data_IF_526701540957
#
_entry.id   IF_526701540957
#
_cell.length_a   1.000
_cell.length_b   1.000
_cell.length_c   1.000
_cell.angle_alpha   90.00
_cell.angle_beta   90.00
_cell.angle_gamma   90.00
#
_symmetry.space_group_name_H-M   'P 1'
#
loop_
_entity.id
_entity.type
_entity.pdbx_description
1 polymer ?
#
# COMPACT_ATOMS: atom_id res chain seq x y z
N UNK A 1 -1.72 -26.48 4.29
CA UNK A 1 -2.52 -25.27 4.44
C UNK A 1 -1.99 -24.41 5.13
N UNK A 2 -1.65 -23.47 4.34
CA UNK A 2 -1.65 -21.77 4.85
C UNK A 2 -2.47 -21.38 5.30
N UNK A 3 -1.91 -19.98 6.06
CA UNK A 3 -2.91 -19.23 6.66
C UNK A 3 -3.58 -18.00 5.42
N UNK A 4 -5.02 -18.09 6.11
CA UNK A 4 -5.44 -17.08 5.22
C UNK A 4 -5.71 -15.72 5.71
N UNK A 5 -4.99 -14.59 5.74
CA UNK A 5 -4.48 -13.45 5.91
C UNK A 5 -6.17 -12.82 6.62
N UNK A 6 -7.09 -12.99 5.54
CA UNK A 6 -8.28 -12.27 5.64
C UNK A 6 -9.20 -12.54 6.66
N UNK A 7 -8.75 -14.46 7.20
CA UNK A 7 -9.70 -14.93 8.02
C UNK A 7 -9.00 -14.12 9.93
N UNK A 8 -7.16 -14.03 9.52
CA UNK A 8 -6.97 -13.68 10.88
C UNK A 8 -7.58 -12.27 11.36
N UNK A 9 -7.55 -11.07 10.01
CA UNK A 9 -8.41 -9.57 10.12
C UNK A 9 -9.74 -9.83 10.70
N UNK A 10 -10.31 -10.77 10.21
CA UNK A 10 -11.58 -10.72 10.30
C UNK A 10 -12.10 -11.45 11.69
N UNK A 11 -11.39 -12.18 12.36
CA UNK A 11 -10.86 -12.51 13.80
C UNK A 11 -10.83 -11.57 14.49
N UNK A 12 -9.45 -10.88 14.41
CA UNK A 12 -8.96 -9.28 15.05
C UNK A 12 -10.25 -8.52 15.29
N UNK A 13 -11.19 -8.11 13.45
CA UNK A 13 -12.28 -7.02 13.61
C UNK A 13 -13.40 -6.84 14.47
N UNK A 14 -13.56 -8.71 14.84
CA UNK A 14 -14.97 -9.63 15.28
C UNK A 14 -14.69 -8.87 16.77
N UNK A 15 -13.48 -8.64 17.56
CA UNK A 15 -12.81 -8.04 18.99
C UNK A 15 -13.47 -6.99 19.21
N UNK A 16 -13.21 -6.12 17.88
CA UNK A 16 -13.40 -4.71 18.20
C UNK A 16 -15.02 -4.50 18.81
N UNK A 17 -15.11 -3.35 19.54
CA UNK A 17 -16.37 -3.13 20.81
C UNK A 17 -16.29 -1.84 19.82
N UNK A 18 -17.96 -2.35 19.58
CA UNK A 18 -18.81 -1.43 18.41
C UNK A 18 -19.96 -0.54 18.97
N UNK A 19 -20.05 0.91 19.44
CA UNK A 19 -20.94 0.98 20.00
C UNK A 19 -22.51 2.15 18.98
N UNK A 20 -21.81 2.14 17.92
CA UNK A 20 -21.83 3.32 17.13
C UNK A 20 -22.11 2.68 15.69
N UNK A 21 -23.55 2.98 15.59
CA UNK A 21 -24.63 2.72 14.21
C UNK A 21 -24.55 3.68 13.35
N UNK A 22 -23.80 4.65 13.00
CA UNK A 22 -23.84 5.44 12.24
C UNK A 22 -23.87 4.87 11.04
N UNK A 23 -24.52 5.67 9.99
CA UNK A 23 -24.84 5.64 8.49
C UNK A 23 -23.64 6.01 7.97
N UNK A 24 -22.88 6.81 8.40
CA UNK A 24 -21.66 7.94 7.96
C UNK A 24 -20.48 7.45 8.33
N UNK A 25 -19.30 6.82 7.28
CA UNK A 25 -17.98 6.84 7.32
C UNK A 25 -17.27 7.68 7.59
N UNK A 26 -16.45 8.30 8.36
CA UNK A 26 -15.90 9.17 8.93
C UNK A 26 -14.51 9.06 8.28
N UNK A 27 -13.69 9.83 7.42
CA UNK A 27 -12.22 9.66 7.43
C UNK A 27 -11.92 10.03 8.23
N UNK A 28 -11.63 10.79 9.11
CA UNK A 28 -10.60 11.60 10.52
C UNK A 28 -10.99 10.49 11.45
N UNK A 29 -11.95 10.49 11.83
CA UNK A 29 -12.07 9.27 13.12
C UNK A 29 -12.29 7.78 12.46
N UNK A 30 -11.11 7.29 12.48
CA UNK A 30 -11.02 5.53 11.17
C UNK A 30 -11.01 4.24 12.20
N UNK A 31 -12.01 4.47 13.04
CA UNK A 31 -12.39 2.73 13.47
C UNK A 31 -12.41 1.56 13.37
N UNK A 32 -11.89 0.45 13.68
CA UNK A 32 -12.09 -0.85 12.88
C UNK A 32 -13.15 -1.32 13.09
N UNK A 33 -14.48 -0.58 13.88
CA UNK A 33 -15.59 -1.07 14.01
C UNK A 33 -16.48 -0.01 12.84
N UNK A 34 -16.03 1.06 12.04
CA UNK A 34 -16.86 1.60 11.07
C UNK A 34 -16.83 0.73 9.81
N UNK A 35 -16.37 -0.18 10.13
CA UNK A 35 -16.27 -1.81 9.25
C UNK A 35 -16.91 -2.50 9.36
N UNK A 36 -18.00 -1.95 10.20
CA UNK A 36 -19.45 -3.65 10.10
C UNK A 36 -20.62 -3.18 9.60
N UNK A 37 -20.82 -3.91 8.85
CA UNK A 37 -22.01 -3.89 8.00
C UNK A 37 -23.27 -3.99 8.43
N UNK A 38 -23.49 -3.98 9.97
CA UNK A 38 -24.57 -3.55 10.57
C UNK A 38 -26.03 -2.85 9.95
N UNK A 39 -26.24 -4.15 9.08
CA UNK A 39 -27.73 -3.41 8.53
C UNK A 39 -27.64 -1.93 7.98
N UNK A 40 -26.34 -1.98 7.88
CA UNK A 40 -25.88 -0.46 6.62
C UNK A 40 -26.44 -0.25 5.39
N UNK A 41 -27.11 0.68 4.89
CA UNK A 41 -27.81 0.57 3.65
C UNK A 41 -26.26 0.07 2.68
N UNK A 42 -27.03 -0.93 1.37
CA UNK A 42 -25.77 -1.24 0.15
C UNK A 42 -24.97 -0.07 -0.78
N UNK A 43 -24.09 -0.27 -0.97
CA UNK A 43 -23.03 0.79 -2.00
C UNK A 43 -22.34 1.69 -1.52
N UNK A 44 -22.53 1.68 0.10
CA UNK A 44 -21.30 2.90 0.81
C UNK A 44 -19.70 2.39 0.55
N UNK A 45 -19.17 3.42 0.04
CA UNK A 45 -17.49 3.17 -0.79
C UNK A 45 -16.93 3.63 1.15
N UNK A 46 -16.00 3.29 0.84
CA UNK A 46 -15.28 3.07 2.30
C UNK A 46 -14.48 4.52 1.63
N UNK A 47 -13.71 5.10 2.63
CA UNK A 47 -13.63 6.51 1.90
C UNK A 47 -11.75 5.98 1.85
N UNK A 48 -11.12 6.53 0.57
CA UNK A 48 -10.16 5.94 0.48
C UNK A 48 -8.84 6.94 1.18
N UNK A 49 -9.39 8.07 1.60
CA UNK A 49 -7.98 8.60 2.38
C UNK A 49 -8.45 8.74 3.99
N UNK A 50 -9.08 7.37 4.33
CA UNK A 50 -8.92 6.89 5.97
C UNK A 50 -7.88 6.73 6.12
N UNK A 51 -7.13 6.98 7.36
CA UNK A 51 -6.38 6.37 8.36
C UNK A 51 -5.60 7.26 9.27
N UNK A 52 -4.43 7.76 9.91
CA UNK A 52 -3.95 8.44 10.60
C UNK A 52 -3.66 9.54 9.57
N UNK A 53 -3.60 10.76 10.60
CA UNK A 53 -2.73 12.09 9.94
C UNK A 53 -1.28 11.42 10.00
N UNK A 54 -0.78 12.23 9.20
CA UNK A 54 0.91 12.33 9.10
C UNK A 54 1.24 13.56 10.28
N UNK A 55 2.14 13.07 11.07
CA UNK A 55 2.65 13.79 12.67
C UNK A 55 3.23 14.35 11.93
N UNK A 56 3.54 15.75 12.20
CA UNK A 56 5.09 17.14 11.76
C UNK A 56 6.47 16.24 11.60
N UNK A 57 6.89 16.38 10.72
CA UNK A 57 8.55 15.87 10.67
C UNK A 57 8.63 14.22 10.06
N UNK A 58 7.00 13.65 9.83
CA UNK A 58 7.05 12.55 8.72
C UNK A 58 8.22 12.83 7.68
N UNK A 59 8.48 11.23 7.12
CA UNK A 59 9.44 11.34 5.71
C UNK A 59 8.34 11.15 4.67
N UNK A 60 7.11 10.86 5.23
CA UNK A 60 6.51 10.40 3.94
C UNK A 60 4.76 11.26 4.26
N UNK A 61 4.70 11.02 2.99
CA UNK A 61 3.36 12.01 2.69
C UNK A 61 1.92 10.78 3.06
N UNK A 62 0.88 10.77 3.46
CA UNK A 62 -0.22 10.38 3.65
C UNK A 62 -0.74 9.39 2.50
N UNK A 63 -0.66 9.88 1.33
CA UNK A 63 -0.91 9.11 0.38
C UNK A 63 0.38 8.08 0.03
N UNK A 64 1.79 7.93 -0.18
CA UNK A 64 2.64 7.53 0.39
C UNK A 64 2.78 6.39 1.42
N UNK A 65 2.03 6.59 2.32
CA UNK A 65 1.80 5.32 3.15
C UNK A 65 0.90 4.72 2.85
N UNK A 66 0.34 5.49 2.29
CA UNK A 66 -1.30 4.47 1.97
C UNK A 66 -0.90 3.27 0.75
N UNK A 67 -0.41 3.79 -0.41
CA UNK A 67 0.34 3.03 -1.09
C UNK A 67 1.30 2.16 -0.92
N UNK A 68 1.91 2.11 -0.24
CA UNK A 68 2.70 1.23 0.63
C UNK A 68 1.89 0.00 1.69
N UNK A 69 1.24 0.41 2.49
CA UNK A 69 -0.08 -0.13 2.73
C UNK A 69 -0.83 -1.26 2.21
N UNK A 70 -1.30 -1.06 1.04
CA UNK A 70 -1.58 -1.59 -0.16
C UNK A 70 -0.59 -2.62 -0.74
N UNK A 71 0.72 -2.03 -0.84
CA UNK A 71 1.46 -3.38 -1.22
C UNK A 71 2.14 -4.31 -0.49
N UNK A 72 2.22 -4.15 0.79
CA UNK A 72 2.79 -4.70 2.20
C UNK A 72 1.25 -5.84 2.39
N UNK A 73 0.43 -5.10 2.18
CA UNK A 73 -1.07 -5.96 2.51
C UNK A 73 -1.23 -7.07 1.56
N UNK A 74 -1.09 -7.32 0.20
CA UNK A 74 -0.73 -8.23 -0.75
C UNK A 74 0.50 -8.90 -0.43
N UNK A 75 1.60 -8.38 -0.57
CA UNK A 75 2.73 -9.11 -0.06
C UNK A 75 2.35 -10.10 1.27
N UNK A 76 2.48 -9.64 2.42
CA UNK A 76 1.78 -10.41 3.48
C UNK A 76 0.53 -11.30 3.20
N UNK A 77 -0.28 -11.01 2.47
CA UNK A 77 -1.19 -12.24 2.11
C UNK A 77 -0.27 -13.21 0.96
N UNK A 78 -0.02 -13.24 0.71
CA UNK A 78 0.71 -13.79 0.01
C UNK A 78 1.36 -14.98 -0.06
N UNK A 79 2.32 -14.81 1.04
CA UNK A 79 3.27 -14.87 2.16
C UNK A 79 2.55 -16.00 2.88
N UNK A 80 2.00 -15.33 3.91
CA UNK A 80 1.38 -16.05 4.61
C UNK A 80 -0.03 -16.93 3.71
N UNK A 81 -0.03 -17.34 3.23
CA UNK A 81 -1.24 -18.02 2.19
C UNK A 81 0.09 -19.19 1.58
N UNK A 82 1.34 -18.87 1.81
CA UNK A 82 2.32 -20.22 1.32
C UNK A 82 3.20 -20.79 2.58
N UNK A 83 2.84 -20.28 3.57
CA UNK A 83 3.33 -20.64 5.24
C UNK A 83 2.79 -22.50 5.41
N UNK A 84 3.92 -23.05 5.67
CA UNK A 84 3.60 -24.32 6.14
C UNK A 84 3.30 -24.67 7.43
N UNK A 85 2.30 -25.38 7.55
CA UNK A 85 1.90 -26.02 8.97
C UNK A 85 3.17 -26.78 9.78
N UNK A 86 4.04 -26.07 10.55
CA UNK A 86 4.91 -27.21 11.44
C UNK A 86 4.34 -28.19 12.50
N UNK A 87 4.18 -29.28 12.15
CA UNK A 87 3.35 -30.33 12.76
C UNK A 87 3.88 -30.36 14.73
N UNK A 88 3.42 -29.70 15.21
CA UNK A 88 3.64 -29.75 16.18
C UNK A 88 2.52 -29.09 17.49
N UNK A 89 2.59 -29.11 18.94
CA UNK A 89 1.65 -28.61 19.68
C UNK A 89 2.85 -27.22 20.64
N UNK A 90 2.58 -25.99 20.47
CA UNK A 90 1.55 -25.35 19.86
C UNK A 90 1.67 -25.74 18.43
N UNK A 91 0.62 -25.14 17.73
CA UNK A 91 0.91 -25.07 16.25
C UNK A 91 1.80 -23.87 15.87
N UNK A 92 2.53 -24.22 15.13
CA UNK A 92 3.50 -23.32 14.33
C UNK A 92 2.89 -22.94 13.01
N UNK A 93 3.73 -22.08 12.42
CA UNK A 93 4.10 -21.86 11.01
C UNK A 93 5.54 -21.59 10.66
N UNK A 94 5.62 -22.19 9.30
CA UNK A 94 7.19 -22.16 9.02
C UNK A 94 7.06 -21.70 7.34
N UNK A 95 8.48 -21.05 6.96
CA UNK A 95 8.20 -20.56 5.40
C UNK A 95 8.92 -21.65 4.89
N UNK A 96 8.37 -22.74 3.99
CA UNK A 96 8.34 -23.26 3.00
C UNK A 96 9.46 -22.63 2.03
N UNK A 97 9.27 -22.98 0.65
CA UNK A 97 9.70 -22.26 -0.65
C UNK A 97 10.13 -21.12 -0.82
N UNK A 98 8.60 -20.82 -0.51
CA UNK A 98 8.33 -19.37 -0.40
C UNK A 98 8.58 -18.46 0.88
N UNK A 99 9.85 -17.54 0.44
CA UNK A 99 10.02 -16.77 1.28
C UNK A 99 9.29 -15.04 0.99
N UNK A 100 9.45 -14.03 2.05
CA UNK A 100 8.91 -12.83 1.89
C UNK A 100 9.82 -11.97 1.01
N UNK A 101 10.46 -12.26 0.21
CA UNK A 101 11.66 -11.66 -0.67
C UNK A 101 11.46 -11.98 -1.83
N UNK A 102 10.58 -13.74 -1.83
CA UNK A 102 10.21 -14.39 -3.33
C UNK A 102 9.23 -13.70 -3.76
N UNK A 103 8.11 -12.66 -3.04
CA UNK A 103 7.12 -11.95 -3.71
C UNK A 103 7.39 -10.79 -4.59
N UNK A 104 8.94 -10.29 -4.61
CA UNK A 104 9.03 -9.67 -5.62
C UNK A 104 8.46 -8.10 -4.89
N UNK A 105 8.14 -7.56 -3.89
CA UNK A 105 7.44 -6.36 -3.52
C UNK A 105 8.60 -5.41 -2.92
N UNK A 106 8.55 -4.31 -3.41
CA UNK A 106 7.94 -3.56 -4.31
C UNK A 106 8.20 -3.48 -5.84
N UNK A 107 9.63 -4.19 -6.18
CA UNK A 107 9.93 -3.54 -7.07
C UNK A 107 10.40 -4.23 -8.35
N UNK A 108 9.91 -5.76 -7.91
CA UNK A 108 9.98 -6.69 -8.43
C UNK A 108 8.76 -7.95 -9.27
N UNK A 109 9.21 -9.28 -10.23
CA UNK A 109 7.77 -9.59 -9.83
C UNK A 109 8.01 -10.96 -8.59
N UNK A 110 6.75 -11.47 -8.65
CA UNK A 110 6.77 -12.86 -7.50
C UNK A 110 7.32 -13.94 -8.41
N UNK A 111 7.85 -14.59 -7.79
CA UNK A 111 8.80 -16.14 -8.11
C UNK A 111 7.81 -17.05 -7.83
N UNK A 112 6.74 -16.84 -9.61
CA UNK A 112 5.58 -18.17 -8.95
C UNK A 112 6.48 -19.12 -9.01
N UNK A 113 7.72 -19.94 -9.24
CA UNK A 113 8.14 -21.15 -8.63
C UNK A 113 7.91 -21.59 -7.30
N UNK A 114 8.38 -20.54 -6.29
CA UNK A 114 8.67 -20.59 -4.77
C UNK A 114 7.66 -20.06 -3.87
N UNK A 115 7.11 -19.25 -4.91
CA UNK A 115 5.90 -18.45 -3.96
C UNK A 115 4.75 -18.86 -5.05
N UNK A 116 4.18 -19.93 -5.47
CA UNK A 116 3.27 -20.12 -6.18
C UNK A 116 1.61 -19.41 -5.49
N UNK A 117 0.49 -18.58 -6.77
CA UNK A 117 -0.35 -18.47 -6.10
C UNK A 117 -1.43 -19.03 -5.80
N UNK A 118 -2.12 -18.86 -4.48
CA UNK A 118 -3.47 -19.72 -3.92
C UNK A 118 -4.65 -18.75 -4.05
N UNK A 119 -5.12 -18.97 -4.91
CA UNK A 119 -6.35 -17.95 -5.48
C UNK A 119 -7.66 -18.06 -4.37
N UNK A 120 -7.63 -19.10 -3.67
CA UNK A 120 -8.76 -19.77 -2.75
C UNK A 120 -8.14 -18.78 -1.27
N UNK A 121 -6.88 -18.79 -1.18
CA UNK A 121 -6.36 -17.86 0.13
C UNK A 121 -5.46 -16.73 0.04
N UNK A 122 -6.06 -16.07 -1.60
CA UNK A 122 -5.00 -14.54 -1.28
C UNK A 122 -6.45 -13.96 -2.55
N UNK A 123 -7.62 -12.80 -1.74
CA UNK A 123 -8.45 -12.34 -2.32
C UNK A 123 -7.88 -10.93 -2.82
N UNK A 124 -6.95 -10.38 -2.55
CA UNK A 124 -6.90 -8.93 -2.27
C UNK A 124 -5.73 -8.58 -4.25
N UNK A 125 -5.43 -9.54 -4.53
CA UNK A 125 -4.35 -9.30 -5.59
C UNK A 125 -4.97 -8.53 -6.58
N UNK A 126 -6.75 -8.46 -6.84
CA UNK A 126 -6.86 -7.30 -7.88
C UNK A 126 -6.99 -6.13 -7.50
N UNK A 127 -6.47 -5.86 -5.74
CA UNK A 127 -6.91 -4.79 -5.25
C UNK A 127 -5.53 -3.65 -5.52
N UNK A 128 -6.14 -2.43 -5.77
CA UNK A 128 -4.69 -1.41 -6.14
C UNK A 128 -4.92 0.10 -5.02
N UNK A 129 -4.52 1.09 -4.75
CA UNK A 129 -4.44 2.17 -4.22
C UNK A 129 -5.41 3.15 -4.74
N UNK A 130 -6.50 2.37 -5.81
CA UNK A 130 -7.17 3.38 -6.64
C UNK A 130 -8.03 2.83 -6.37
N UNK A 131 -8.46 1.59 -6.33
CA UNK A 131 -9.79 0.80 -6.38
C UNK A 131 -10.38 1.23 -5.33
N UNK A 132 -12.02 1.40 -5.75
CA UNK A 132 -12.79 1.57 -4.84
C UNK A 132 -13.28 0.19 -3.83
N UNK A 133 -13.23 0.52 -2.38
CA UNK A 133 -13.51 -0.65 -1.41
C UNK A 133 -15.23 -0.26 -1.36
N UNK A 134 -15.96 -1.39 -0.54
CA UNK A 134 -17.22 -1.29 -0.69
C UNK A 134 -17.64 -2.06 0.98
N UNK A 135 -17.98 -1.15 1.55
CA UNK A 135 -18.27 -1.56 3.01
C UNK A 135 -19.59 -3.18 3.13
N UNK A 136 -20.09 -3.83 2.01
CA UNK A 136 -20.77 -4.89 2.20
C UNK A 136 -19.97 -6.07 1.67
N UNK A 137 -19.20 -5.40 1.00
CA UNK A 137 -18.00 -6.57 0.56
C UNK A 137 -16.98 -6.93 1.86
N UNK A 138 -17.06 -8.19 2.27
CA UNK A 138 -16.21 -8.77 3.07
C UNK A 138 -14.83 -8.24 3.02
N UNK A 139 -14.42 -9.24 1.79
CA UNK A 139 -12.71 -8.83 1.03
C UNK A 139 -12.70 -7.23 1.42
N UNK A 140 -13.24 -6.51 0.92
CA UNK A 140 -13.09 -5.27 0.73
C UNK A 140 -12.52 -4.72 2.13
N UNK A 141 -13.42 -5.05 3.03
CA UNK A 141 -13.96 -4.45 4.35
C UNK A 141 -11.99 -5.22 5.38
N UNK A 142 -11.97 -6.38 4.95
CA UNK A 142 -10.83 -7.15 5.68
C UNK A 142 -9.53 -6.75 4.88
N UNK A 143 -9.35 -6.39 3.68
CA UNK A 143 -8.19 -5.48 2.59
C UNK A 143 -8.20 -3.91 3.48
N UNK A 144 -9.13 -3.24 3.43
CA UNK A 144 -9.41 -2.00 4.00
C UNK A 144 -8.92 -2.20 5.55
N UNK A 145 -9.23 -2.88 6.34
CA UNK A 145 -9.07 -3.05 7.86
C UNK A 145 -6.77 -3.15 7.80
N UNK A 146 -6.75 -4.16 6.93
CA UNK A 146 -5.12 -4.45 6.60
C UNK A 146 -4.57 -3.18 5.94
N UNK A 147 -5.05 -2.29 5.56
CA UNK A 147 -4.13 -0.77 4.94
C UNK A 147 -4.39 -0.09 6.21
N UNK A 148 -5.31 -0.54 6.90
CA UNK A 148 -5.60 0.85 8.13
C UNK A 148 -4.76 0.19 9.30
N UNK A 149 -4.09 -0.73 9.24
CA UNK A 149 -3.29 -1.71 10.32
C UNK A 149 -2.08 -1.26 9.86
N UNK A 150 -1.46 -1.35 8.49
CA UNK A 150 -0.58 -1.14 8.11
C UNK A 150 -0.08 0.27 7.87
N UNK A 151 -0.77 1.18 7.87
CA UNK A 151 -0.95 3.17 7.87
C UNK A 151 -0.25 3.54 9.47
N UNK A 152 -1.15 2.72 10.46
CA UNK A 152 -0.87 2.71 11.80
C UNK A 152 0.82 2.65 12.03
N UNK A 153 1.33 1.83 11.36
CA UNK A 153 2.62 0.99 11.79
C UNK A 153 3.62 2.24 10.96
N UNK A 154 3.15 2.57 9.78
CA UNK A 154 4.33 3.58 8.65
C UNK A 154 4.17 4.93 9.11
N UNK A 155 2.93 5.04 9.94
CA UNK A 155 2.82 6.41 10.20
C UNK A 155 4.30 6.78 11.55
N UNK A 156 3.85 5.60 12.33
CA UNK A 156 4.75 5.80 13.23
C UNK A 156 6.57 5.31 12.89
N UNK A 157 6.36 4.57 11.94
CA UNK A 157 7.78 4.48 11.40
C UNK A 157 8.80 5.55 10.40
N UNK A 158 7.46 6.60 10.08
CA UNK A 158 7.84 7.71 9.25
C UNK A 158 8.45 8.88 9.80
N UNK A 159 8.14 8.62 11.03
CA UNK A 159 7.99 9.91 12.38
C UNK A 159 9.75 10.02 12.64
N UNK A 160 10.25 8.49 12.69
CA UNK A 160 11.59 8.32 12.61
C UNK A 160 12.75 9.32 11.71
N UNK A 161 12.67 10.41 11.69
CA UNK A 161 13.65 10.81 11.41
C UNK A 161 15.14 11.18 11.29
N UNK A 162 15.86 11.83 10.57
CA UNK A 162 17.22 11.65 11.41
C UNK A 162 17.49 12.59 12.57
N UNK A 163 16.35 13.51 12.71
CA UNK A 163 16.72 14.30 14.25
C UNK A 163 16.01 13.18 14.99
N UNK A 164 14.73 13.09 15.28
CA UNK A 164 14.11 12.12 16.06
C UNK A 164 14.66 10.48 16.11
N UNK A 165 16.09 10.27 15.58
CA UNK A 165 16.83 9.22 15.70
C UNK A 165 17.56 9.21 16.72
N UNK A 166 18.54 10.60 16.69
CA UNK A 166 19.81 11.11 17.39
C UNK A 166 18.76 11.53 19.03
N UNK A 167 17.65 11.56 19.01
CA UNK A 167 16.82 11.93 20.22
C UNK A 167 16.43 10.54 20.78
N UNK A 168 16.05 9.36 20.21
CA UNK A 168 15.87 8.60 20.44
C UNK A 168 17.41 7.45 20.98
N UNK A 169 17.95 7.89 20.13
CA UNK A 169 19.82 7.26 20.81
C UNK A 169 19.60 7.79 22.29
N UNK A 170 19.66 8.74 22.75
CA UNK A 170 19.86 9.33 23.95
C UNK A 170 18.72 9.06 25.10
N UNK A 171 17.37 9.32 24.72
CA UNK A 171 16.42 8.34 25.45
C UNK A 171 15.31 7.67 25.12
N UNK A 172 16.23 6.63 24.65
CA UNK A 172 14.95 5.50 24.42
C UNK A 172 14.52 5.77 23.35
N UNK A 173 13.76 4.59 22.67
CA UNK A 173 12.18 4.77 21.59
C UNK A 173 11.17 4.22 22.21
N UNK A 174 10.16 4.90 21.61
CA UNK A 174 8.72 4.69 22.34
C UNK A 174 7.92 3.59 21.39
N UNK A 175 8.27 3.11 20.39
CA UNK A 175 7.78 2.75 18.97
C UNK A 175 6.40 1.65 19.34
N UNK A 176 7.06 0.61 20.44
CA UNK A 176 6.23 -0.47 21.02
C UNK A 176 4.51 0.47 21.62
N UNK A 177 4.94 1.32 22.56
CA UNK A 177 3.93 1.82 22.87
C UNK A 177 2.73 2.76 22.22
N UNK A 178 3.57 3.39 21.64
CA UNK A 178 3.17 4.20 20.62
C UNK A 178 2.61 3.62 19.50
N UNK A 179 2.39 2.20 19.20
CA UNK A 179 2.19 1.47 18.47
C UNK A 179 1.15 0.33 18.88
N UNK A 180 1.00 0.42 20.25
CA UNK A 180 0.22 -0.11 21.25
C UNK A 180 -1.06 0.77 21.53
N UNK A 181 -0.85 2.07 21.48
CA UNK A 181 -2.19 3.26 21.25
C UNK A 181 -2.61 3.59 19.95
N UNK A 182 -2.13 3.15 19.02
CA UNK A 182 -2.47 3.62 17.89
C UNK A 182 -3.74 2.22 17.48
N UNK A 183 -2.74 1.63 17.90
CA UNK A 183 -4.32 0.09 17.58
C UNK A 183 -5.03 0.36 18.67
N UNK A 184 -5.21 0.85 19.91
CA UNK A 184 -5.96 0.59 21.04
C UNK A 184 -7.07 1.78 20.31
N UNK A 185 -6.84 2.75 20.01
CA UNK A 185 -7.54 3.96 19.05
C UNK A 185 -8.35 3.65 18.14
N UNK A 186 -7.38 2.46 17.05
CA UNK A 186 -8.06 2.10 16.25
C UNK A 186 -9.30 0.97 16.23
N UNK A 187 -8.85 -0.22 17.38
CA UNK A 187 -9.42 -1.35 17.09
C UNK A 187 -10.03 -1.71 18.78
N UNK A 188 -9.72 -0.71 19.43
CA UNK A 188 -10.36 -0.93 21.00
C UNK A 188 -8.65 -1.57 21.44
N UNK A 189 -8.64 -2.07 23.23
CA UNK A 189 -7.61 -2.32 23.62
C UNK A 189 -7.21 -3.76 23.60
N UNK A 190 -8.27 -4.88 23.29
CA UNK A 190 -8.83 -6.03 23.29
C UNK A 190 -7.87 -6.48 22.07
N UNK A 191 -7.82 -5.47 20.65
CA UNK A 191 -7.49 -5.48 19.38
C UNK A 191 -5.84 -5.26 19.24
N UNK A 192 -5.62 -4.38 20.12
CA UNK A 192 -4.21 -3.73 20.50
C UNK A 192 -3.46 -4.58 21.16
N UNK A 193 -3.99 -5.70 21.93
CA UNK A 193 -3.25 -6.62 22.98
C UNK A 193 -3.26 -7.83 22.32
N UNK A 194 -3.55 -8.27 21.31
CA UNK A 194 -4.09 -9.21 20.58
C UNK A 194 -2.92 -9.07 19.14
N UNK A 195 -2.71 -7.97 18.32
CA UNK A 195 -1.88 -7.96 17.60
C UNK A 195 -0.27 -7.83 18.25
N UNK A 196 -0.32 -6.74 19.30
CA UNK A 196 0.99 -6.97 19.87
C UNK A 196 1.19 -8.05 20.15
N UNK A 197 0.73 -8.92 20.94
CA UNK A 197 1.14 -10.32 21.17
C UNK A 197 1.76 -11.17 20.16
N UNK A 198 0.87 -10.82 19.11
CA UNK A 198 1.46 -11.86 17.64
C UNK A 198 2.21 -11.36 16.85
N UNK A 199 2.33 -10.21 16.64
CA UNK A 199 2.94 -9.30 15.49
C UNK A 199 4.51 -9.13 16.54
N UNK A 200 4.45 -8.69 17.16
CA UNK A 200 5.58 -7.95 18.09
C UNK A 200 5.94 -8.44 19.04
N UNK A 201 5.68 -9.26 20.07
CA UNK A 201 6.17 -9.88 21.25
C UNK A 201 6.92 -11.41 20.62
N UNK A 202 8.44 -11.61 21.37
CA UNK A 202 8.84 -12.20 21.10
C UNK A 202 8.84 -12.98 22.76
N UNK A 203 7.71 -14.47 22.44
CA UNK A 203 7.57 -14.80 23.61
C UNK A 203 8.38 -16.54 23.33
N UNK A 204 9.20 -16.61 23.88
CA UNK A 204 9.77 -17.74 24.36
C UNK A 204 9.22 -18.59 24.91
N UNK A 205 9.23 -19.89 24.66
CA UNK A 205 8.45 -21.19 25.52
C UNK A 205 6.95 -20.90 25.65
N UNK A 206 6.07 -19.92 25.92
CA UNK A 206 5.38 -19.65 26.02
C UNK A 206 3.96 -20.10 25.20
N UNK A 207 3.31 -21.46 25.53
CA UNK A 207 2.69 -21.74 24.75
C UNK A 207 1.03 -20.94 24.81
N UNK A 208 0.87 -19.73 23.96
CA UNK A 208 -0.09 -18.95 23.50
C UNK A 208 -1.09 -19.47 22.64
N UNK A 209 -2.37 -19.19 22.41
CA UNK A 209 -3.10 -19.32 21.28
C UNK A 209 -2.89 -18.10 20.76
N UNK A 210 -2.11 -18.25 19.51
CA UNK A 210 -1.93 -16.99 18.82
C UNK A 210 -1.90 -17.72 17.48
N UNK A 211 -2.54 -17.14 17.33
CA UNK A 211 -2.85 -17.22 15.38
C UNK A 211 -1.95 -17.81 14.57
N UNK A 212 -1.29 -16.42 14.61
CA UNK A 212 0.17 -16.15 13.85
C UNK A 212 1.17 -16.64 14.96
N UNK A 213 2.25 -17.78 14.48
CA UNK A 213 3.49 -17.78 15.19
C UNK A 213 4.27 -18.67 14.44
N UNK A 214 5.54 -18.11 14.52
CA UNK A 214 6.29 -18.68 13.73
C UNK A 214 7.39 -20.04 14.40
N UNK A 215 7.73 -20.24 13.70
CA UNK A 215 8.86 -21.97 14.20
C UNK A 215 9.68 -21.96 14.74
N UNK A 216 10.70 -20.75 14.15
CA UNK A 216 11.99 -19.59 14.60
C UNK A 216 11.65 -19.49 16.31
N UNK A 217 10.46 -18.63 16.65
CA UNK A 217 10.02 -17.85 17.72
C UNK A 217 9.80 -16.66 17.49
N UNK A 218 10.11 -16.15 16.12
CA UNK A 218 10.90 -14.39 15.81
C UNK A 218 9.46 -13.91 16.03
N UNK A 219 9.22 -12.92 16.09
CA UNK A 219 8.21 -11.69 15.69
C UNK A 219 8.01 -11.48 14.66
N UNK A 220 6.87 -11.51 14.01
CA UNK A 220 6.54 -11.24 12.67
C UNK A 220 6.62 -9.71 11.97
N UNK A 221 6.94 -8.89 13.14
CA UNK A 221 7.55 -7.41 12.64
C UNK A 221 8.65 -7.53 12.24
N UNK A 222 9.78 -8.68 12.03
CA UNK A 222 10.96 -9.26 11.80
C UNK A 222 10.99 -9.84 10.57
N UNK A 223 10.01 -10.33 10.30
CA UNK A 223 9.77 -10.69 8.53
C UNK A 223 9.19 -9.53 7.97
N UNK A 224 8.37 -8.56 8.29
CA UNK A 224 8.20 -7.57 7.95
C UNK A 224 9.28 -6.40 7.94
N UNK A 225 10.19 -6.30 8.20
CA UNK A 225 11.53 -5.77 8.34
C UNK A 225 12.24 -6.00 6.79
N UNK A 226 12.25 -7.15 6.91
CA UNK A 226 12.87 -7.72 5.15
C UNK A 226 11.89 -7.01 4.03
N UNK A 227 10.64 -7.03 4.35
CA UNK A 227 10.01 -6.53 3.06
C UNK A 227 10.01 -4.68 3.54
N UNK A 228 9.88 -4.74 4.29
CA UNK A 228 9.83 -2.98 4.18
C UNK A 228 11.51 -2.08 4.05
N UNK A 229 12.66 -2.88 4.28
CA UNK A 229 13.65 -2.42 3.66
C UNK A 229 13.78 -1.72 2.58
N UNK A 230 13.25 -2.20 1.48
CA UNK A 230 12.95 -1.58 0.41
C UNK A 230 11.99 -0.48 -0.23
N UNK A 231 11.50 -0.40 0.54
CA UNK A 231 10.46 0.96 1.20
C UNK A 231 11.17 2.39 1.47
N UNK A 232 12.14 2.32 1.76
CA UNK A 232 12.78 3.97 2.06
C UNK A 232 12.22 3.82 3.61
N UNK A 233 11.65 3.33 3.98
CA UNK A 233 11.48 3.84 5.90
C UNK A 233 12.85 3.10 6.61
N UNK A 234 13.00 4.52 7.69
CA UNK A 234 14.18 4.48 8.70
C UNK A 234 14.10 3.22 9.67
N UNK A 235 12.73 3.37 9.62
CA UNK A 235 12.27 2.35 10.78
C UNK A 235 11.70 1.07 10.23
N UNK A 236 12.42 -0.37 10.19
CA UNK A 236 11.73 -1.47 9.73
C UNK A 236 10.93 -2.51 10.63
N UNK A 237 10.93 -2.16 11.51
CA UNK A 237 10.38 -2.95 12.44
C UNK A 237 10.73 -2.90 13.81
N UNK A 238 10.05 -3.62 14.74
CA UNK A 238 10.43 -3.44 15.87
C UNK A 238 9.84 -4.56 16.90
N UNK A 239 10.84 -5.02 17.87
CA UNK A 239 10.47 -6.43 18.96
C UNK A 239 10.19 -5.35 19.96
N UNK A 240 9.07 -6.05 20.67
CA UNK A 240 8.32 -5.01 21.80
C UNK A 240 8.30 -6.48 23.61
N UNK A 241 8.64 -5.90 24.61
CA UNK A 241 8.11 -6.56 25.65
C UNK A 241 7.13 -5.86 26.32
N UNK A 242 6.42 -6.58 27.34
CA UNK A 242 5.28 -6.28 27.62
C UNK A 242 5.84 -6.23 29.22
N UNK A 243 5.54 -5.06 30.03
CA UNK A 243 5.70 -5.04 30.62
C UNK A 243 4.86 -5.60 32.15
N UNK A 244 5.65 -6.23 33.40
CA UNK A 244 4.54 -7.11 34.13
C UNK A 244 3.46 -6.79 35.15
N UNK A 245 3.79 -5.48 35.60
CA UNK A 245 2.48 -4.53 36.16
C UNK A 245 1.84 -3.78 35.57
N UNK A 246 1.78 -3.54 33.91
CA UNK A 246 0.99 -2.85 33.41
C UNK A 246 0.38 -3.40 32.00
N UNK A 247 -0.53 -4.12 31.64
CA UNK A 247 -0.83 -4.89 30.26
C UNK A 247 -1.09 -4.18 29.18
N UNK A 248 -1.46 -2.72 29.79
CA UNK A 248 -1.08 -1.47 28.47
C UNK A 248 0.12 -1.14 28.03
N UNK A 249 1.20 -1.44 28.80
CA UNK A 249 2.40 -0.48 28.99
C UNK A 249 3.29 -1.63 28.01
N UNK A 250 3.86 -1.35 26.87
CA UNK A 250 5.16 -2.09 26.26
C UNK A 250 6.23 -1.43 26.25
N UNK A 251 7.22 -2.01 25.84
CA UNK A 251 8.98 -1.66 26.01
C UNK A 251 9.26 -1.99 24.44
N UNK A 252 10.72 -1.12 24.30
CA UNK A 252 10.76 -1.40 23.25
C UNK A 252 12.58 -2.34 22.97
N UNK A 253 12.48 -3.39 22.90
CA UNK A 253 13.48 -4.96 23.40
C UNK A 253 14.74 -4.99 21.92
N UNK A 254 13.78 -4.01 20.87
CA UNK A 254 14.56 -4.07 19.64
C UNK A 254 13.89 -3.60 18.85
N UNK A 255 15.05 -2.58 17.94
CA UNK A 255 14.67 -1.70 17.00
C UNK A 255 15.08 -2.15 15.35
N UNK A 256 14.80 -2.22 14.67
CA UNK A 256 15.43 -2.81 12.84
C UNK A 256 15.03 -1.95 12.10
N UNK A 257 16.68 -1.35 11.80
CA UNK A 257 16.97 -0.17 10.79
C UNK A 257 17.92 -1.02 9.71
N UNK A 258 17.49 -2.16 9.74
CA UNK A 258 17.83 -3.21 8.93
C UNK A 258 17.58 -4.64 8.77
N UNK A 259 17.39 -5.44 7.46
CA UNK A 259 16.91 -6.91 7.98
C UNK A 259 17.58 -7.63 8.56
N UNK A 260 17.37 -8.09 9.52
CA UNK A 260 17.49 -9.06 11.10
C UNK A 260 18.75 -8.47 11.39
N UNK A 261 18.84 -7.23 11.37
CA UNK A 261 19.65 -6.03 12.42
C UNK A 261 18.99 -6.03 13.66
N UNK A 262 18.97 -6.37 14.74
CA UNK A 262 18.55 -6.07 16.19
C UNK A 262 19.36 -4.22 16.82
N UNK A 263 19.00 -3.49 16.87
CA UNK A 263 19.29 -2.46 18.16
C UNK A 263 18.53 -2.12 19.10
N UNK A 264 19.45 -1.84 20.64
CA UNK A 264 18.77 -1.87 21.76
C UNK A 264 18.55 -0.29 21.58
N UNK A 265 17.68 0.21 21.81
CA UNK A 265 17.38 2.00 21.60
C UNK A 265 17.39 2.40 23.39
N UNK A 266 18.21 3.10 23.83
CA UNK A 266 18.59 3.72 25.22
C UNK A 266 18.68 2.62 25.97
N UNK A 267 20.14 3.09 27.13
CA UNK A 267 20.41 2.23 27.76
C UNK A 267 21.09 3.55 29.26
N UNK A 268 20.95 3.48 30.34
CA UNK A 268 21.83 4.15 31.13
C UNK A 268 23.28 3.76 31.12
N UNK A 269 24.26 4.51 30.92
CA UNK A 269 25.74 4.45 30.29
C UNK A 269 26.39 3.59 31.06
N UNK A 270 25.84 2.99 32.86
CA UNK A 270 26.00 2.04 33.43
C UNK A 270 26.19 0.66 32.86
N UNK A 271 25.52 0.40 31.53
CA UNK A 271 25.29 -0.80 31.34
C UNK A 271 26.20 -1.46 30.21
N UNK A 272 27.20 -0.06 29.28
CA UNK A 272 27.87 -0.09 28.80
C UNK A 272 29.33 -0.82 29.22
N UNK A 273 29.50 -1.38 30.40
CA UNK A 273 31.13 -2.23 30.63
C UNK A 273 30.98 -3.39 30.50
N UNK A 274 29.77 -4.09 29.64
CA UNK A 274 29.97 -5.62 29.12
C UNK A 274 29.13 -5.97 28.00
N UNK A 275 28.37 -5.04 27.14
CA UNK A 275 28.14 -5.34 25.70
C UNK A 275 28.95 -4.47 24.98
N UNK A 276 29.77 -5.59 24.76
CA UNK A 276 31.37 -5.00 23.78
C UNK A 276 30.25 -5.39 22.15
N UNK A 277 29.51 -5.54 21.83
CA UNK A 277 29.14 -6.07 20.58
C UNK A 277 27.51 -5.77 20.11
N UNK A 278 26.47 -4.78 20.40
CA UNK A 278 25.36 -4.69 19.68
C UNK A 278 24.93 -3.54 20.44
N UNK A 279 25.18 -2.78 19.30
CA UNK A 279 24.28 -1.92 18.57
C UNK A 279 23.58 -0.64 19.89
N UNK A 280 24.34 0.60 20.34
CA UNK A 280 23.60 1.92 20.27
C UNK A 280 24.18 2.40 18.32
N UNK A 281 22.66 3.11 18.58
CA UNK A 281 22.17 3.06 16.91
C UNK A 281 23.71 3.92 15.89
N UNK A 282 24.09 2.95 15.33
CA UNK A 282 25.66 3.39 14.68
C UNK A 282 25.33 4.92 14.01
N UNK A 283 26.25 5.73 14.36
CA UNK A 283 25.99 7.44 13.88
C UNK A 283 25.70 7.12 12.28
N UNK A 284 26.35 5.82 11.24
CA UNK A 284 26.36 5.39 10.16
C UNK A 284 24.72 5.62 9.63
N UNK A 285 23.99 4.91 10.67
CA UNK A 285 22.00 5.01 10.28
C UNK A 285 21.67 6.10 10.46
N UNK A 286 22.13 7.05 11.52
CA UNK A 286 21.54 8.46 11.43
C UNK A 286 21.67 9.33 10.02
N UNK A 287 23.21 9.22 9.53
CA UNK A 287 24.11 9.64 8.43
C UNK A 287 23.44 8.52 7.00
N UNK A 288 23.33 7.74 6.94
CA UNK A 288 21.74 7.24 5.77
C UNK A 288 21.13 7.58 5.97
N UNK A 289 19.88 7.55 6.87
CA UNK A 289 18.71 8.36 7.26
C UNK A 289 18.40 9.84 6.27
N UNK A 290 19.93 10.71 6.85
CA UNK A 290 20.07 11.76 6.30
C UNK A 290 20.35 12.07 4.69
N UNK A 291 21.03 11.52 4.78
CA UNK A 291 21.05 11.06 3.01
C UNK A 291 19.84 10.80 2.57
N UNK A 292 19.23 9.54 2.59
CA UNK A 292 17.57 10.15 2.23
C UNK A 292 16.88 10.44 2.36
N UNK A 293 16.64 11.50 3.29
CA UNK A 293 15.93 12.63 3.53
C UNK A 293 16.66 13.82 2.58
N UNK A 294 17.83 13.79 2.20
CA UNK A 294 18.33 15.03 1.52
C UNK A 294 18.24 14.97 -0.26
N UNK A 295 18.27 13.55 -0.40
CA UNK A 295 17.63 12.69 -1.64
C UNK A 295 16.62 12.92 -2.18
N UNK A 296 15.10 12.40 -1.10
CA UNK A 296 13.74 12.35 -1.22
C UNK A 296 13.46 14.19 -1.04
N UNK A 297 14.18 15.25 -0.09
CA UNK A 297 13.85 16.97 -0.67
C UNK A 297 14.21 17.16 -1.98
N UNK A 298 15.06 16.83 -2.45
CA UNK A 298 16.14 16.98 -3.87
C UNK A 298 14.53 16.47 -5.34
N UNK A 299 13.88 14.89 -4.83
CA UNK A 299 13.06 14.95 -6.06
C UNK A 299 11.87 15.73 -5.65
N UNK A 300 11.89 15.82 -5.03
CA UNK A 300 10.61 17.12 -4.66
C UNK A 300 10.87 18.37 -5.46
N UNK A 301 11.86 18.76 -5.02
CA UNK A 301 12.38 20.14 -5.87
C UNK A 301 12.06 19.83 -7.89
N UNK A 302 12.70 18.63 -7.58
CA UNK A 302 12.44 18.12 -9.42
C UNK A 302 10.91 18.45 -10.06
N UNK A 303 10.34 17.53 -8.62
CA UNK A 303 8.83 17.13 -9.62
C UNK A 303 8.07 18.38 -9.61
N UNK A 304 8.60 19.36 -8.18
CA UNK A 304 8.14 21.22 -8.85
C UNK A 304 7.99 21.86 -10.00
N UNK A 305 9.63 21.62 -10.49
CA UNK A 305 10.43 22.28 -11.34
C UNK A 305 9.61 21.48 -12.75
N UNK A 306 9.59 20.43 -12.84
CA UNK A 306 9.04 19.77 -14.04
C UNK A 306 7.54 20.37 -14.06
N UNK A 307 6.55 20.11 -12.67
CA UNK A 307 5.36 21.03 -12.81
C UNK A 307 5.19 22.17 -13.65
N UNK A 308 5.83 22.74 -12.69
CA UNK A 308 5.84 24.52 -13.54
C UNK A 308 6.25 24.96 -14.50
N UNK A 309 7.39 23.82 -14.96
CA UNK A 309 7.32 23.78 -16.56
C UNK A 309 6.33 23.18 -17.53
N UNK A 310 5.48 22.52 -17.33
CA UNK A 310 4.44 21.79 -17.36
C UNK A 310 3.56 23.01 -18.02
N UNK A 311 3.11 23.27 -16.71
CA UNK A 311 2.31 24.65 -17.04
C UNK A 311 2.53 25.69 -17.76
N UNK A 312 4.08 26.08 -17.35
CA UNK A 312 4.46 26.67 -18.73
C UNK A 312 4.21 26.87 -19.95
N UNK A 313 4.84 25.27 -20.43
CA UNK A 313 4.27 24.79 -21.68
C UNK A 313 3.09 24.90 -22.10
N UNK A 314 2.25 24.35 -21.22
CA UNK A 314 0.99 24.05 -21.74
C UNK A 314 0.12 25.72 -21.56
N UNK A 315 0.46 26.74 -21.17
CA UNK A 315 0.03 27.54 -20.99
C UNK A 315 0.36 28.78 -22.49
N UNK A 316 1.77 28.54 -22.80
CA UNK A 316 2.41 28.76 -24.03
C UNK A 316 2.10 28.37 -24.97
N UNK A 317 1.34 26.99 -24.99
CA UNK A 317 0.99 26.26 -26.09
C UNK A 317 -0.17 27.33 -26.85
N UNK A 318 -1.37 26.96 -25.46
CA UNK A 318 -3.19 27.71 -25.60
C UNK A 318 -2.58 29.10 -26.24
N UNK A 319 -1.50 30.24 -25.72
CA UNK A 319 -1.46 31.40 -26.32
C UNK A 319 -1.09 31.08 -27.93
N UNK A 320 -0.39 30.28 -28.10
CA UNK A 320 0.02 29.72 -29.28
C UNK A 320 -0.83 29.69 -30.55
N UNK A 321 -1.89 28.33 -30.07
CA UNK A 321 -3.56 28.52 -30.44
C UNK A 321 -4.13 29.27 -30.49
N UNK A 322 -4.76 30.10 -29.99
CA UNK A 322 -5.42 31.34 -30.10
C UNK A 322 -4.99 32.25 -30.62
N UNK A 323 -3.72 32.65 -30.86
CA UNK A 323 -3.21 33.34 -32.30
C UNK A 323 -3.08 32.68 -33.66
N UNK A 324 -3.00 31.41 -33.61
CA UNK A 324 -3.01 30.70 -34.75
C UNK A 324 -4.95 30.67 -35.11
N UNK A 325 -5.86 30.74 -34.28
CA UNK A 325 -7.43 30.68 -34.40
C UNK A 325 -7.49 32.42 -34.52
N UNK A 326 -7.00 32.93 -34.21
CA UNK A 326 -7.12 34.68 -34.64
C UNK A 326 -6.79 34.94 -35.82
N UNK A 327 -6.14 34.53 -36.96
CA UNK A 327 -6.83 34.80 -38.15
C UNK A 327 -5.59 35.47 -38.74
N UNK A 328 -4.67 36.40 -38.07
CA UNK A 328 -4.13 37.63 -38.24
C UNK A 328 -2.39 36.67 -38.32
N UNK A 329 -1.59 36.60 -38.66
CA UNK A 329 -0.58 35.83 -39.09
C UNK A 329 0.00 34.92 -39.61
N UNK A 330 1.00 34.90 -40.69
CA UNK A 330 1.68 33.89 -41.69
C UNK A 330 2.66 33.87 -40.42
N UNK A 331 2.84 32.81 -39.63
CA UNK A 331 3.67 32.49 -38.83
C UNK A 331 4.66 31.69 -39.51
N UNK A 332 5.77 32.51 -39.64
CA UNK A 332 7.24 31.65 -39.72
C UNK A 332 7.36 30.63 -38.40
N UNK A 333 6.92 29.86 -38.51
CA UNK A 333 7.47 28.52 -37.45
C UNK A 333 8.88 28.76 -37.56
N UNK A 334 9.37 29.38 -36.74
CA UNK A 334 11.03 29.01 -36.55
C UNK A 334 10.83 27.37 -35.85
N UNK A 335 10.83 26.62 -36.02
CA UNK A 335 11.54 25.38 -35.40
C UNK A 335 12.69 25.45 -34.82
N UNK A 336 12.94 26.19 -33.68
CA UNK A 336 14.38 26.10 -33.27
C UNK A 336 14.93 24.17 -33.64
N UNK A 337 15.99 24.23 -34.38
CA UNK A 337 16.78 23.08 -34.78
C UNK A 337 17.19 22.40 -32.91
N UNK A 338 16.11 22.07 -32.68
CA UNK A 338 16.34 21.50 -31.28
C UNK A 338 16.85 19.75 -31.33
N UNK A 339 17.66 20.01 -31.93
CA UNK A 339 18.81 18.63 -32.23
C UNK A 339 19.43 18.00 -30.98
N UNK A 340 19.51 18.98 -29.93
CA UNK A 340 20.04 17.89 -28.65
C UNK A 340 19.44 18.38 -27.10
N UNK A 341 18.42 18.85 -27.16
CA UNK A 341 17.21 18.81 -25.68
C UNK A 341 16.52 18.53 -25.64
N UNK A 342 15.53 17.75 -27.10
CA UNK A 342 13.80 17.40 -26.45
C UNK A 342 14.27 15.50 -26.34
N UNK A 343 15.06 14.99 -26.71
CA UNK A 343 15.64 13.87 -26.33
C UNK A 343 16.04 13.66 -25.18
N UNK A 344 16.70 14.51 -24.41
CA UNK A 344 17.00 14.57 -23.14
C UNK A 344 15.69 14.89 -22.19
N UNK A 345 15.06 15.02 -22.63
CA UNK A 345 13.28 15.08 -21.93
C UNK A 345 12.01 13.91 -22.18
N UNK A 346 12.47 13.05 -23.53
CA UNK A 346 11.55 11.80 -23.90
C UNK A 346 10.72 12.55 -24.41
N UNK A 347 10.56 13.01 -24.74
CA UNK A 347 9.50 13.65 -25.50
C UNK A 347 9.42 13.75 -27.10
N UNK A 348 8.90 12.69 -27.97
CA UNK A 348 8.94 12.04 -29.15
C UNK A 348 8.12 13.04 -29.94
N UNK A 349 8.26 14.28 -30.82
CA UNK A 349 6.91 14.76 -31.74
C UNK A 349 7.13 14.08 -32.88
N UNK A 350 5.81 13.60 -33.35
CA UNK A 350 6.06 13.00 -34.88
C UNK A 350 5.12 13.88 -35.20
N UNK A 351 5.85 14.43 -36.32
CA UNK A 351 5.43 15.62 -37.66
C UNK A 351 4.50 14.74 -38.80
N UNK A 352 3.14 14.64 -38.56
CA UNK A 352 2.87 14.07 -39.67
C UNK A 352 2.55 14.92 -41.17
N UNK A 353 3.23 15.00 -41.69
CA UNK A 353 3.27 15.91 -42.81
C UNK A 353 1.92 14.89 -43.53
N UNK A 354 0.99 15.53 -43.53
CA UNK A 354 -0.16 14.95 -44.26
C UNK A 354 0.14 15.46 -45.71
N UNK A 355 0.80 14.32 -46.22
CA UNK A 355 1.37 14.35 -48.22
C UNK A 355 -0.39 14.17 -48.68
N UNK A 356 -1.09 15.33 -49.23
CA UNK A 356 -1.77 15.84 -50.79
C UNK A 356 -2.12 14.94 -51.62
N UNK A 357 -2.42 13.61 -51.54
CA UNK A 357 -2.80 12.04 -52.17
C UNK A 357 -3.52 12.96 -53.21
N UNK A 358 -3.33 13.06 -54.51
CA UNK A 358 -4.38 13.27 -56.00
C UNK A 358 -5.01 11.95 -55.87
N UNK A 359 -6.24 12.22 -55.87
CA UNK A 359 -7.60 11.38 -55.71
C UNK A 359 -7.67 10.97 -57.19
N UNK A 360 -7.56 9.48 -57.17
CA UNK A 360 -7.86 8.45 -58.45
C UNK A 360 -9.19 7.89 -57.91
N UNK A 361 -9.65 7.43 -59.10
CA UNK A 361 -10.92 7.46 -58.76
C UNK A 361 -11.13 5.95 -58.99
N UNK A 362 -12.76 5.40 -58.66
CA UNK A 362 -13.04 4.00 -57.51
C UNK A 362 -13.88 3.77 -58.44
N UNK A 363 -13.20 1.99 -58.94
CA UNK A 363 -14.27 1.19 -59.67
C UNK A 363 -14.91 0.13 -58.53
N UNK A 364 -16.15 0.25 -58.82
CA UNK A 364 -17.03 -0.58 -57.66
C UNK A 364 -17.17 -2.04 -58.78
N UNK A 365 -17.71 -3.35 -57.64
CA UNK A 365 -17.76 -4.94 -58.08
C UNK A 365 -17.15 -5.75 -58.39
N UNK A 366 -17.47 -6.83 -57.28
CA UNK A 366 -18.11 -8.21 -57.23
C UNK A 366 -18.25 -8.71 -56.07
N UNK A 367 -19.62 -8.90 -55.70
CA UNK A 367 -20.36 -10.25 -55.07
C UNK A 367 -19.54 -11.76 -54.99
N UNK A 368 -19.46 -11.99 -54.10
CA UNK A 368 -19.38 -13.73 -53.75
C UNK A 368 -20.61 -14.18 -52.87
N UNK A 369 -21.06 -14.86 -53.65
CA UNK A 369 -21.82 -16.22 -53.13
C UNK A 369 -21.86 -16.60 -52.25
N UNK A 370 -22.94 -17.37 -51.21
CA UNK A 370 -22.56 -17.76 -50.24
C UNK A 370 -23.42 -19.22 -50.66
N UNK A 371 -22.66 -20.71 -50.11
CA UNK A 371 -23.24 -22.01 -50.29
C UNK A 371 -23.45 -22.29 -49.10
N UNK A 372 -24.97 -22.61 -48.30
CA UNK A 372 -25.49 -23.37 -47.40
C UNK A 372 -24.67 -24.83 -46.96
N UNK A 373 -25.10 -25.19 -45.76
CA UNK A 373 -25.08 -26.39 -45.06
C UNK A 373 -23.89 -26.97 -44.96
N UNK A 374 -23.32 -27.90 -44.07
CA UNK A 374 -23.97 -28.98 -43.33
C UNK A 374 -23.44 -29.44 -41.90
N UNK A 375 -23.83 -29.26 -40.53
CA UNK A 375 -23.55 -29.77 -39.63
C UNK A 375 -22.34 -30.19 -39.30
N UNK A 376 -21.82 -30.25 -37.89
CA UNK A 376 -21.26 -31.02 -37.00
C UNK A 376 -21.63 -30.35 -35.00
N UNK A 377 -22.54 -31.01 -34.46
CA UNK A 377 -22.45 -30.97 -33.21
C UNK A 377 -21.55 -31.49 -32.13
N UNK A 378 -20.76 -30.28 -31.29
CA UNK A 378 -19.74 -30.92 -30.40
C UNK A 378 -20.41 -29.96 -29.40
N UNK A 379 -20.51 -30.77 -27.91
CA UNK A 379 -20.91 -29.88 -26.64
C UNK A 379 -19.44 -29.18 -26.04
N UNK A 380 -19.07 -27.98 -26.51
CA UNK A 380 -18.35 -27.32 -25.39
C UNK A 380 -19.15 -26.25 -24.35
N UNK A 381 -18.71 -26.55 -23.13
CA UNK A 381 -19.11 -25.90 -21.85
C UNK A 381 -18.79 -24.12 -22.36
N UNK A 382 -20.10 -23.66 -22.20
CA UNK A 382 -19.59 -21.78 -22.17
C UNK A 382 -19.78 -21.56 -20.55
N UNK A 383 -18.56 -21.45 -19.80
CA UNK A 383 -18.61 -19.90 -19.08
C UNK A 383 -19.29 -18.87 -19.16
N UNK A 384 -20.36 -19.02 -18.27
CA UNK A 384 -21.05 -17.52 -18.55
C UNK A 384 -20.29 -16.25 -18.28
N UNK A 385 -20.57 -15.88 -19.66
CA UNK A 385 -19.86 -14.46 -19.56
C UNK A 385 -20.74 -13.40 -19.56
N UNK A 386 -21.03 -12.44 -17.99
CA UNK A 386 -21.63 -11.65 -17.16
C UNK A 386 -21.48 -10.27 -17.94
N UNK A 387 -22.16 -9.86 -18.78
CA UNK A 387 -22.33 -8.56 -19.59
C UNK A 387 -22.78 -7.95 -18.71
N UNK A 388 -22.30 -6.85 -18.35
CA UNK A 388 -23.55 -5.52 -17.48
C UNK A 388 -23.90 -4.76 -19.12
N UNK A 389 -25.09 -4.43 -18.84
CA UNK A 389 -25.80 -3.09 -19.87
C UNK A 389 -25.69 -2.15 -18.62
N UNK A 390 -25.12 -1.37 -19.04
CA UNK A 390 -24.97 0.00 -18.96
C UNK A 390 -26.02 0.92 -18.87
N UNK A 391 -27.18 1.26 -18.05
CA UNK A 391 -28.34 1.32 -18.25
C UNK A 391 -27.90 3.14 -18.55
N UNK A 392 -28.56 3.63 -19.66
CA UNK A 392 -28.13 5.16 -19.76
C UNK A 392 -29.56 5.84 -18.84
N UNK A 393 -28.75 7.14 -17.83
CA UNK A 393 -29.67 7.56 -17.54
C UNK A 393 -30.25 8.46 -18.36
N UNK A 394 -31.50 8.36 -17.93
CA UNK A 394 -32.99 9.19 -18.93
C UNK A 394 -32.61 10.98 -18.35
N UNK A 395 -32.61 11.50 -19.53
CA UNK A 395 -32.83 12.82 -18.56
C UNK A 395 -34.06 13.25 -18.18
N UNK A 396 -33.89 13.92 -16.72
CA UNK A 396 -35.26 14.58 -15.80
C UNK A 396 -36.31 15.53 -16.57
N UNK A 397 -37.39 15.22 -16.23
CA UNK A 397 -38.16 16.11 -17.05
C UNK A 397 -38.03 17.46 -15.46
N UNK A 398 -37.62 18.96 -16.45
CA UNK A 398 -37.66 20.06 -15.48
C UNK A 398 -39.42 20.06 -15.41
N UNK A 399 -40.06 20.20 -14.16
CA UNK A 399 -41.43 20.86 -13.70
C UNK A 399 -41.53 21.86 -13.97
N UNK A 400 -41.83 22.78 -14.44
CA UNK A 400 -42.42 24.24 -14.71
C UNK A 400 -43.27 24.62 -13.97
N UNK A 401 -43.37 25.18 -12.72
CA UNK A 401 -43.97 25.63 -11.39
C UNK A 401 -44.66 27.19 -11.78
N UNK A 402 -45.57 27.18 -12.50
CA UNK A 402 -46.21 28.20 -12.72
C UNK A 402 -46.55 29.23 -11.52
N UNK A 403 -46.34 30.04 -11.36
CA UNK A 403 -47.16 31.08 -10.23
C UNK A 403 -48.04 31.86 -10.88
#
# INVERSE_FOLDING_TARGET
MGISLQEYIKDVWKRSPCSNNSNQIKSDNFELCDLRTGGRRSGIIIPAERGPTPRGGNVMSREAIKVRAVMVCRAIEGWMSNLGLHRGQPLKWEEDKCKITNLGVPNGGRDEKKCPRKDQLENWQAFDSSTPLYLQQERHCTFRACIDLMSIFFNIYSEYNSSKLKEAQATGTKICQEISEGLSKWGGQEVANRIMEEWFLRTPGKVSNSYIRMSDGEPLSQTLSILLNQMGFPILGVQCTKEQDSPSKFQDSCVYTAPGQCEIMGGDEEAEAQVTRTGVISEKIINQVKQREEETSGEGDITKQTEQFRRQTETSARAVEEKLRAGRSSFNVYMPILGTVLPLLGIAVFIYMRKRGNKRHIIPRLNPTCPNEEQIIRPNSRRGVITYRGSRPTPGHESVNIE
#
